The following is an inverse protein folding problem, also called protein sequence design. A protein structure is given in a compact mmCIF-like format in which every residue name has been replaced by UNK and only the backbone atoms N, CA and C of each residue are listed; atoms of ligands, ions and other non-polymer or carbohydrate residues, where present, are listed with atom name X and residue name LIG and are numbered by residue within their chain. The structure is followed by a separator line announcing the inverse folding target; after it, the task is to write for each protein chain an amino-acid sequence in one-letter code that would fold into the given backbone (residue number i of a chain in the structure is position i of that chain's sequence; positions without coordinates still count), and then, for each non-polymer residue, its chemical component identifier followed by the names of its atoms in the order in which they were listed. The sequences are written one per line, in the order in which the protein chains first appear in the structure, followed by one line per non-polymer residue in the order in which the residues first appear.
data_IF_525742804732
#
_entry.id   IF_525742804732
#
_cell.length_a   1.000
_cell.length_b   1.000
_cell.length_c   1.000
_cell.angle_alpha   90.00
_cell.angle_beta   90.00
_cell.angle_gamma   90.00
#
_symmetry.space_group_name_H-M   'P 1'
#
loop_
_entity.id
_entity.type
_entity.pdbx_description
1 polymer ?
#
# COMPACT_ATOMS: atom_id res chain seq x y z
N UNK A 1 -33.83 37.69 27.97
CA UNK A 1 -32.66 36.29 28.23
C UNK A 1 -33.32 35.23 27.77
N UNK A 2 -32.43 34.58 27.20
CA UNK A 2 -32.86 33.15 26.65
C UNK A 2 -33.70 33.20 25.22
N UNK A 3 -32.47 32.72 24.43
CA UNK A 3 -31.72 31.13 23.78
C UNK A 3 -32.74 30.45 23.25
N UNK A 4 -33.07 29.29 22.56
CA UNK A 4 -32.50 29.15 20.93
C UNK A 4 -33.15 27.98 20.28
N UNK A 5 -33.96 28.18 19.55
CA UNK A 5 -34.07 26.69 18.42
C UNK A 5 -33.32 27.00 16.99
N UNK A 6 -32.04 26.83 17.52
CA UNK A 6 -31.16 26.36 15.98
C UNK A 6 -31.18 24.86 15.84
N UNK A 7 -31.53 24.66 14.80
CA UNK A 7 -31.74 23.57 14.12
C UNK A 7 -30.89 23.16 14.01
N UNK A 8 -30.45 21.61 14.30
CA UNK A 8 -29.66 20.75 15.03
C UNK A 8 -29.72 20.06 13.81
N UNK A 9 -29.12 20.25 12.59
CA UNK A 9 -28.87 19.58 11.32
C UNK A 9 -27.35 19.03 11.11
N UNK A 10 -26.91 18.46 12.07
CA UNK A 10 -25.10 18.16 12.39
C UNK A 10 -25.02 16.54 13.12
N UNK A 11 -25.36 15.32 12.15
CA UNK A 11 -24.97 14.49 12.39
C UNK A 11 -25.03 13.55 11.46
N UNK A 12 -24.78 13.91 10.08
CA UNK A 12 -24.02 12.69 8.78
C UNK A 12 -22.13 12.54 8.98
N UNK A 13 -21.98 11.70 9.44
CA UNK A 13 -21.20 11.39 9.12
C UNK A 13 -20.08 11.67 8.20
N UNK A 14 -18.93 12.71 8.40
CA UNK A 14 -17.82 12.50 7.53
C UNK A 14 -17.03 11.77 7.74
N UNK A 15 -17.46 10.53 6.35
CA UNK A 15 -16.03 9.28 6.76
C UNK A 15 -16.54 9.09 5.45
N UNK A 16 -16.06 10.19 4.50
CA UNK A 16 -15.78 10.01 2.78
C UNK A 16 -14.60 9.53 3.34
N UNK A 17 -14.36 7.98 3.03
CA UNK A 17 -13.15 7.78 3.09
C UNK A 17 -12.39 8.32 1.32
N UNK A 18 -11.71 9.26 1.59
CA UNK A 18 -11.28 9.74 0.14
C UNK A 18 -10.39 9.01 -0.41
N UNK A 19 -10.53 8.10 -1.34
CA UNK A 19 -9.55 7.66 -2.33
C UNK A 19 -9.13 8.72 -3.14
N UNK A 20 -8.59 9.49 -2.27
CA UNK A 20 -7.79 10.60 -3.13
C UNK A 20 -6.82 10.57 -4.31
N UNK A 21 -7.31 10.49 -4.97
CA UNK A 21 -6.36 11.14 -6.52
C UNK A 21 -4.94 10.48 -6.35
N UNK A 22 -4.45 9.76 -6.29
CA UNK A 22 -3.39 9.03 -6.17
C UNK A 22 -2.29 9.84 -7.18
N UNK A 23 -1.47 11.05 -6.60
CA UNK A 23 -0.55 11.59 -7.87
C UNK A 23 0.73 10.64 -7.88
N UNK A 24 1.23 11.14 -9.01
CA UNK A 24 2.50 10.51 -9.60
C UNK A 24 3.60 10.85 -8.56
N UNK A 25 3.71 11.80 -7.72
CA UNK A 25 4.56 11.89 -6.37
C UNK A 25 4.07 10.82 -5.71
N UNK A 26 2.91 10.45 -4.82
CA UNK A 26 2.41 9.73 -3.96
C UNK A 26 2.86 8.12 -4.57
N UNK A 27 2.72 7.86 -5.76
CA UNK A 27 3.04 6.42 -6.00
C UNK A 27 5.18 5.73 -6.33
N UNK A 28 5.34 7.04 -6.45
CA UNK A 28 7.11 7.42 -6.32
C UNK A 28 7.45 7.22 -4.75
N UNK A 29 6.53 7.53 -3.77
CA UNK A 29 7.06 7.95 -2.76
C UNK A 29 6.82 6.54 -2.01
N UNK A 30 5.53 5.52 -2.46
CA UNK A 30 5.15 4.11 -1.92
C UNK A 30 6.28 3.37 -2.34
N UNK A 31 6.31 3.24 -3.41
CA UNK A 31 7.38 2.60 -4.48
C UNK A 31 8.95 2.63 -4.05
N UNK A 32 9.32 3.72 -3.08
CA UNK A 32 10.55 4.39 -2.89
C UNK A 32 10.47 3.74 -1.18
N UNK A 33 9.11 3.55 -0.18
CA UNK A 33 9.46 3.11 0.98
C UNK A 33 9.03 1.22 0.98
N UNK A 34 8.25 1.09 -0.13
CA UNK A 34 8.25 -0.67 -0.50
C UNK A 34 10.18 -0.80 -0.90
N UNK A 35 10.90 -0.15 -1.28
CA UNK A 35 11.90 -0.66 -1.73
C UNK A 35 13.10 -1.07 -0.63
N UNK A 36 12.79 -0.08 0.24
CA UNK A 36 13.94 -0.26 1.72
C UNK A 36 13.29 -1.28 2.42
N UNK A 37 11.98 -1.51 2.92
CA UNK A 37 11.36 -2.44 3.42
C UNK A 37 11.58 -3.67 2.75
N UNK A 38 12.10 -3.94 1.35
CA UNK A 38 12.28 -5.27 0.90
C UNK A 38 13.81 -5.58 0.97
N UNK A 39 14.43 -4.45 0.81
CA UNK A 39 16.29 -4.55 1.45
C UNK A 39 16.06 -4.87 2.75
N UNK A 40 15.72 -4.25 3.59
CA UNK A 40 15.99 -4.97 4.98
C UNK A 40 15.27 -6.30 5.24
N UNK A 41 13.89 -6.32 4.85
CA UNK A 41 13.30 -7.92 5.65
C UNK A 41 13.49 -8.99 4.56
N UNK A 42 13.46 -8.52 3.11
CA UNK A 42 13.18 -9.53 2.25
C UNK A 42 14.05 -9.96 1.40
N UNK A 43 15.02 -9.31 0.68
CA UNK A 43 16.02 -9.79 0.07
C UNK A 43 17.05 -10.83 0.74
N UNK A 44 16.77 -10.76 1.65
CA UNK A 44 18.21 -11.60 2.08
C UNK A 44 17.37 -12.93 2.22
N UNK A 45 16.40 -13.77 1.89
CA UNK A 45 16.18 -14.47 1.04
C UNK A 45 15.44 -14.85 -0.40
N UNK A 46 14.90 -13.63 -0.98
CA UNK A 46 14.68 -13.63 -2.27
C UNK A 46 15.66 -12.90 -3.09
N UNK A 47 16.50 -12.51 -2.36
CA UNK A 47 18.06 -11.83 -3.39
C UNK A 47 17.22 -10.44 -4.15
N UNK A 48 17.65 -9.83 -4.82
CA UNK A 48 17.38 -8.96 -5.89
C UNK A 48 16.82 -9.14 -7.17
N UNK A 49 16.58 -10.28 -7.27
CA UNK A 49 16.09 -10.28 -8.64
C UNK A 49 14.74 -11.53 -8.06
N UNK A 50 13.33 -10.88 -8.53
CA UNK A 50 12.65 -12.20 -7.89
C UNK A 50 11.82 -12.19 -9.22
N UNK A 51 11.90 -13.62 -9.97
CA UNK A 51 12.08 -14.11 -10.91
C UNK A 51 10.52 -14.51 -10.93
N UNK A 52 9.43 -12.86 -10.66
CA UNK A 52 7.98 -13.09 -10.70
C UNK A 52 7.85 -12.41 -11.35
N UNK A 53 6.40 -12.73 -12.91
CA UNK A 53 6.47 -12.01 -13.49
C UNK A 53 4.73 -11.24 -13.06
N UNK A 54 4.66 -10.06 -12.68
CA UNK A 54 3.64 -9.36 -11.68
C UNK A 54 3.53 -8.11 -12.80
N UNK A 55 2.17 -7.88 -13.19
CA UNK A 55 1.56 -6.97 -13.91
C UNK A 55 1.11 -5.86 -12.32
N UNK A 56 0.98 -4.47 -12.98
CA UNK A 56 0.41 -3.29 -12.06
C UNK A 56 -0.87 -3.66 -11.16
N UNK A 57 -1.68 -4.61 -12.14
CA UNK A 57 -3.08 -4.64 -11.57
C UNK A 57 -2.96 -5.54 -10.44
N UNK A 58 -2.25 -6.55 -10.20
CA UNK A 58 -1.39 -7.75 -9.36
C UNK A 58 -1.19 -6.94 -8.27
N UNK A 59 -1.12 -5.74 -7.88
CA UNK A 59 -0.51 -5.06 -6.47
C UNK A 59 -1.70 -5.96 -5.47
N UNK A 60 -2.82 -5.46 -5.22
CA UNK A 60 -3.81 -5.56 -4.60
C UNK A 60 -3.71 -7.08 -3.78
N UNK A 61 -3.52 -8.21 -4.79
CA UNK A 61 -3.46 -9.40 -4.75
C UNK A 61 -1.97 -9.49 -3.71
N UNK A 62 -1.26 -9.02 -4.10
CA UNK A 62 0.44 -9.25 -3.84
C UNK A 62 0.05 -8.36 -2.20
N UNK A 63 -0.78 -7.77 -1.95
CA UNK A 63 -0.44 -6.78 -0.67
C UNK A 63 -1.33 -8.03 0.12
N UNK A 64 -2.51 -8.54 -0.07
CA UNK A 64 -3.18 -9.36 0.71
C UNK A 64 -2.39 -10.70 0.80
N UNK A 65 -1.91 -11.12 -0.25
CA UNK A 65 -0.63 -12.07 0.39
C UNK A 65 0.71 -12.31 0.97
N UNK A 66 0.92 -10.54 0.87
CA UNK A 66 2.15 -10.49 1.71
C UNK A 66 1.50 -10.11 3.90
N UNK A 67 0.04 -10.15 3.55
CA UNK A 67 -0.38 -9.99 5.08
C UNK A 67 -0.87 -10.88 6.05
N UNK A 68 -0.74 -11.86 5.20
CA UNK A 68 -0.97 -13.72 5.47
C UNK A 68 -0.10 -13.96 5.17
N UNK A 69 1.07 -13.96 4.88
CA UNK A 69 2.36 -14.48 4.73
C UNK A 69 3.62 -13.74 5.12
N UNK A 70 3.38 -13.71 6.68
CA UNK A 70 4.86 -13.33 7.61
C UNK A 70 5.63 -14.31 8.00
N UNK A 71 6.93 -13.70 7.68
CA UNK A 71 8.01 -14.79 8.12
C UNK A 71 8.71 -14.55 9.93
N UNK A 72 9.29 -14.85 10.48
CA UNK A 72 9.61 -14.35 11.87
C UNK A 72 10.34 -13.08 11.98
N UNK A 73 10.63 -12.59 10.40
CA UNK A 73 11.37 -11.36 10.43
C UNK A 73 10.83 -10.10 9.97
N UNK A 74 9.51 -10.37 9.63
CA UNK A 74 8.65 -9.31 9.14
C UNK A 74 7.35 -9.04 10.02
N UNK A 75 7.08 -9.68 11.24
CA UNK A 75 6.14 -9.74 12.03
C UNK A 75 5.35 -8.15 12.18
N UNK A 76 6.24 -7.49 12.39
CA UNK A 76 5.54 -6.17 12.42
C UNK A 76 4.99 -5.37 11.52
N UNK A 77 4.95 -5.56 9.97
CA UNK A 77 4.69 -5.08 9.24
C UNK A 77 3.29 -4.49 9.05
N UNK A 78 2.53 -3.18 8.59
CA UNK A 78 1.50 -2.71 8.67
C UNK A 78 0.72 -3.11 7.20
N UNK A 79 -0.47 -2.86 7.04
CA UNK A 79 -1.65 -3.08 5.99
C UNK A 79 -0.77 -2.07 5.02
N UNK A 80 -0.25 -0.67 5.34
CA UNK A 80 0.52 0.20 4.51
C UNK A 80 1.63 -0.15 3.99
N UNK A 81 2.60 -1.21 5.18
CA UNK A 81 3.90 -1.27 4.31
C UNK A 81 3.65 -2.16 3.20
N UNK A 82 3.03 -3.31 3.16
CA UNK A 82 2.17 -4.59 2.34
C UNK A 82 1.65 -3.91 1.23
N UNK A 83 0.76 -2.72 1.44
CA UNK A 83 0.32 -2.00 0.02
C UNK A 83 2.03 -1.34 -0.80
N UNK A 84 3.08 -0.17 -0.23
CA UNK A 84 4.17 -0.06 -0.56
C UNK A 84 4.94 -1.07 -0.76
N UNK A 85 5.25 -1.69 -0.56
CA UNK A 85 5.86 -3.21 -1.03
C UNK A 85 5.10 -3.88 -2.37
N UNK A 86 3.89 -4.12 -2.22
CA UNK A 86 3.32 -4.30 -3.17
C UNK A 86 3.55 -3.19 -4.95
N UNK A 87 3.62 -2.26 -4.46
CA UNK A 87 3.75 -0.88 -5.38
C UNK A 87 5.01 -1.40 -5.82
N UNK A 88 6.21 -1.78 -4.95
CA UNK A 88 7.34 -2.10 -5.72
C UNK A 88 7.29 -3.02 -6.29
N UNK A 89 7.27 -4.31 -5.68
CA UNK A 89 7.38 -5.42 -6.03
C UNK A 89 6.46 -5.60 -7.96
N UNK A 90 5.15 -5.28 -8.06
CA UNK A 90 4.99 -4.70 -9.18
C UNK A 90 5.97 -3.77 -10.50
N UNK A 91 5.92 -2.91 -10.06
CA UNK A 91 7.02 -1.89 -10.65
C UNK A 91 8.88 -2.83 -11.07
N UNK A 92 9.03 -3.91 -10.33
CA UNK A 92 10.41 -4.58 -10.53
C UNK A 92 10.12 -5.21 -12.20
N UNK A 93 8.84 -5.63 -12.33
CA UNK A 93 8.41 -6.74 -13.45
C UNK A 93 8.87 -6.19 -14.46
N UNK A 94 9.60 -6.38 -15.61
CA UNK A 94 10.10 -6.33 -16.63
C UNK A 94 8.68 -5.92 -17.29
N UNK A 95 8.57 -4.65 -17.49
CA UNK A 95 7.30 -4.50 -18.48
C UNK A 95 7.50 -5.22 -19.94
N UNK A 96 6.02 -6.06 -19.53
CA UNK A 96 5.42 -7.26 -20.26
C UNK A 96 6.49 -6.42 -21.96
N UNK A 97 7.43 -7.04 -22.29
CA UNK A 97 7.57 -6.47 -24.06
C UNK A 97 7.16 -8.07 -24.61
N UNK A 98 5.94 -7.35 -25.48
CA UNK A 98 5.36 -8.36 -26.51
C UNK A 98 6.65 -8.08 -27.48
#
# INVERSE_FOLDING_TARGET
MGRAVFCVALMFCVLSAQADDLTVGDLVAETARGAEIYAEKCARCHGGTIEMVLAPEDASRIAAFLASHKTRFDQDRTDRDNADLAAYLVSLSPTQRN
#
